data_IF_188754632791
#
_entry.id   IF_188754632791
#
_cell.length_a   1.000
_cell.length_b   1.000
_cell.length_c   1.000
_cell.angle_alpha   90.00
_cell.angle_beta   90.00
_cell.angle_gamma   90.00
#
_symmetry.space_group_name_H-M   'P 1'
#
loop_
_entity.id
_entity.type
_entity.pdbx_description
1 polymer ?
#
# COMPACT_ATOMS: atom_id res chain seq x y z
N UNK A 1 -10.07 19.46 7.56
CA UNK A 1 -9.89 18.11 6.86
C UNK A 1 -9.47 17.09 7.86
N UNK A 2 -9.90 15.77 7.32
CA UNK A 2 -9.96 14.74 8.74
C UNK A 2 -8.39 14.58 8.52
N UNK A 3 -7.70 14.41 9.99
CA UNK A 3 -6.34 14.24 10.26
C UNK A 3 -5.97 12.66 9.65
N UNK A 4 -4.62 12.87 9.10
CA UNK A 4 -3.87 11.63 8.78
C UNK A 4 -3.49 10.98 10.03
N UNK A 5 -4.01 9.38 9.93
CA UNK A 5 -3.61 9.05 11.39
C UNK A 5 -2.56 7.58 11.17
N UNK A 6 -2.42 7.23 9.56
CA UNK A 6 -1.96 6.21 9.44
C UNK A 6 -0.77 6.33 8.59
N UNK A 7 -0.77 7.29 7.99
CA UNK A 7 0.61 7.60 6.84
C UNK A 7 0.86 9.31 6.86
N UNK A 8 1.90 9.43 6.74
CA UNK A 8 2.75 10.65 6.80
C UNK A 8 3.32 11.55 5.81
N UNK A 9 2.94 12.44 5.21
CA UNK A 9 3.16 13.54 3.57
C UNK A 9 4.07 14.23 4.01
N UNK A 10 5.56 13.95 3.87
CA UNK A 10 6.82 15.14 3.30
C UNK A 10 6.81 15.40 2.03
N UNK A 11 7.07 16.74 2.02
CA UNK A 11 7.11 17.46 0.15
C UNK A 11 8.14 18.29 0.38
N UNK A 12 9.36 18.38 0.30
CA UNK A 12 10.71 18.64 0.19
C UNK A 12 11.35 19.09 -1.18
N UNK A 13 11.57 19.81 -1.97
CA UNK A 13 12.90 20.34 -3.16
C UNK A 13 12.11 19.30 -4.21
N UNK A 14 10.69 19.20 -4.28
CA UNK A 14 10.55 18.27 -5.58
C UNK A 14 9.98 17.08 -5.29
N UNK A 15 10.45 16.26 -3.96
CA UNK A 15 10.01 15.01 -3.23
C UNK A 15 8.90 14.90 -2.92
N UNK A 16 7.69 14.13 -2.72
CA UNK A 16 7.04 14.08 -2.27
C UNK A 16 7.12 12.79 -1.29
N UNK A 17 7.05 12.30 -0.75
CA UNK A 17 7.51 10.81 0.29
C UNK A 17 6.35 10.45 1.50
N UNK A 18 5.90 9.72 0.92
CA UNK A 18 4.65 8.88 1.96
C UNK A 18 5.06 7.80 2.72
N UNK A 19 5.18 7.72 4.04
CA UNK A 19 5.39 7.22 4.74
C UNK A 19 4.06 6.25 5.51
N UNK A 20 4.17 4.98 5.75
CA UNK A 20 3.16 3.88 5.92
C UNK A 20 3.33 4.46 7.72
N UNK A 21 2.65 5.09 8.68
CA UNK A 21 2.83 4.83 9.99
C UNK A 21 2.04 4.10 10.90
N UNK A 22 2.28 3.04 10.64
CA UNK A 22 1.88 1.77 11.63
C UNK A 22 2.78 1.14 12.13
N UNK A 23 4.16 1.37 12.86
CA UNK A 23 5.06 0.22 13.07
C UNK A 23 4.39 -0.53 14.03
N UNK A 24 3.47 -0.94 15.17
CA UNK A 24 3.10 -1.51 16.13
C UNK A 24 2.33 -2.70 15.12
N UNK A 25 1.71 -2.47 13.79
CA UNK A 25 1.04 -3.58 13.22
C UNK A 25 1.21 -3.87 12.17
N UNK A 26 3.12 -3.41 11.95
CA UNK A 26 3.83 -3.60 11.01
C UNK A 26 3.70 -3.14 9.35
N UNK A 27 2.77 -1.96 9.77
CA UNK A 27 2.30 -1.00 8.31
C UNK A 27 1.45 -1.63 7.93
N UNK A 28 0.45 -2.82 8.55
CA UNK A 28 -0.40 -3.62 8.16
C UNK A 28 -1.35 -2.87 7.08
N UNK A 29 -2.24 -3.09 6.13
CA UNK A 29 -3.32 -2.25 5.43
C UNK A 29 -4.69 -2.41 5.98
N UNK A 30 -5.31 -1.62 6.74
CA UNK A 30 -6.35 -1.26 7.71
C UNK A 30 -7.17 -0.10 6.48
N UNK A 31 -8.37 -0.43 6.73
CA UNK A 31 -9.08 0.35 6.13
C UNK A 31 -9.24 1.98 5.89
N UNK A 32 -8.66 2.41 7.10
CA UNK A 32 -8.26 3.59 7.55
C UNK A 32 -7.16 4.08 6.74
N UNK A 33 -5.96 2.78 6.37
CA UNK A 33 -4.86 3.36 5.72
C UNK A 33 -5.10 3.69 4.35
N UNK A 34 -5.91 2.45 3.95
CA UNK A 34 -6.71 2.37 2.42
C UNK A 34 -7.02 4.12 2.21
N UNK A 35 -7.88 4.53 3.02
CA UNK A 35 -8.72 6.03 2.80
C UNK A 35 -7.50 7.05 2.97
N UNK A 36 -6.46 6.99 4.11
CA UNK A 36 -5.38 7.68 4.10
C UNK A 36 -4.31 7.87 2.92
N UNK A 37 -3.83 6.93 2.89
CA UNK A 37 -2.86 6.29 1.42
C UNK A 37 -3.49 7.10 0.17
N UNK A 38 -5.15 6.96 -0.39
CA UNK A 38 -5.66 7.27 -1.64
C UNK A 38 -6.23 8.87 -1.67
N UNK A 39 -6.23 9.52 -0.28
CA UNK A 39 -5.92 10.98 0.22
C UNK A 39 -5.35 11.50 0.14
N UNK A 40 -4.01 11.27 0.23
CA UNK A 40 -2.46 11.30 0.26
C UNK A 40 -1.92 11.25 -1.58
N UNK A 41 -2.28 9.90 -1.83
CA UNK A 41 -1.85 10.11 -3.44
C UNK A 41 -2.45 11.04 -4.31
N UNK A 42 -4.12 11.53 -3.85
CA UNK A 42 -4.61 12.72 -4.80
C UNK A 42 -4.23 14.01 -4.51
N UNK A 43 -3.34 14.23 -2.71
CA UNK A 43 -2.87 15.07 -2.77
C UNK A 43 -1.12 15.54 -3.29
N UNK A 44 -0.18 14.38 -3.71
CA UNK A 44 0.23 14.80 -4.39
C UNK A 44 0.70 14.70 -5.55
N UNK A 45 -0.57 13.97 -6.49
CA UNK A 45 -0.83 14.08 -7.87
C UNK A 45 -1.12 15.55 -8.29
N UNK A 46 -1.63 16.28 -7.54
CA UNK A 46 -1.77 17.89 -7.75
C UNK A 46 -0.61 18.86 -7.25
N UNK A 47 -0.06 18.43 -6.24
CA UNK A 47 1.46 19.15 -6.00
C UNK A 47 2.07 19.34 -7.07
N UNK A 48 3.22 20.51 -6.40
CA UNK A 48 4.22 20.63 -6.99
C UNK A 48 5.54 19.52 -6.98
N UNK A 49 5.68 18.45 -6.35
CA UNK A 49 5.94 17.37 -6.48
C UNK A 49 6.77 16.47 -7.70
N UNK A 50 7.66 16.35 -8.05
CA UNK A 50 8.30 15.81 -9.10
C UNK A 50 8.08 13.77 -9.31
N UNK A 51 8.49 13.37 -8.04
CA UNK A 51 8.44 12.05 -7.71
C UNK A 51 8.23 11.83 -6.51
N UNK A 52 7.25 10.43 -6.41
CA UNK A 52 6.56 9.97 -5.47
C UNK A 52 7.59 8.61 -4.68
N UNK A 53 7.99 8.87 -3.15
CA UNK A 53 8.71 8.30 -2.27
C UNK A 53 7.48 7.24 -1.94
N UNK A 54 7.37 5.76 -1.73
CA UNK A 54 6.38 5.42 -0.43
C UNK A 54 7.93 4.32 0.08
N UNK A 55 7.14 4.76 1.91
CA UNK A 55 8.45 3.94 2.45
C UNK A 55 7.49 3.73 3.93
N UNK A 56 7.66 2.66 4.37
CA UNK A 56 7.00 2.62 5.96
C UNK A 56 7.87 2.66 7.25
N UNK A 57 7.66 3.08 8.08
CA UNK A 57 8.22 3.25 9.45
C UNK A 57 8.44 1.85 10.34
N UNK A 58 9.72 1.79 11.05
CA UNK A 58 10.38 0.77 11.49
C UNK A 58 10.54 -0.55 10.91
N UNK A 59 10.59 -1.60 11.25
CA UNK A 59 11.30 -2.43 10.49
C UNK A 59 10.45 -3.47 9.38
N UNK A 60 9.23 -2.92 8.97
CA UNK A 60 8.58 -3.33 7.93
C UNK A 60 8.43 -2.42 6.84
N UNK A 61 8.24 -3.03 5.57
CA UNK A 61 7.66 -1.54 4.58
C UNK A 61 5.88 -1.97 4.97
N UNK A 62 5.71 -3.05 5.06
CA UNK A 62 4.01 -3.04 4.61
C UNK A 62 3.59 -4.81 4.54
N UNK A 63 2.93 -5.25 5.85
CA UNK A 63 2.53 -6.94 6.32
C UNK A 63 1.83 -7.19 5.55
N UNK A 64 0.92 -6.50 5.09
CA UNK A 64 0.12 -7.44 3.95
C UNK A 64 -1.46 -6.57 4.72
N UNK A 65 -2.56 -7.18 4.21
CA UNK A 65 -4.07 -6.98 4.55
C UNK A 65 -4.07 -6.99 6.67
N UNK A 66 -4.49 -6.21 6.95
CA UNK A 66 -4.64 -6.21 8.87
C UNK A 66 -5.55 -7.33 9.25
N UNK A 67 -5.44 -8.17 9.63
CA UNK A 67 -6.11 -9.03 10.43
C UNK A 67 -7.55 -9.09 11.32
N UNK A 68 -7.22 -8.12 11.76
CA UNK A 68 -8.32 -7.54 12.18
C UNK A 68 -9.68 -7.16 11.41
N UNK A 69 -9.11 -6.73 10.26
CA UNK A 69 -9.83 -6.15 9.28
C UNK A 69 -10.21 -7.38 8.62
N UNK A 70 -10.01 -8.38 7.98
CA UNK A 70 -9.52 -9.52 7.29
C UNK A 70 -10.66 -10.55 8.09
N UNK A 71 -11.01 -10.58 9.40
CA UNK A 71 -11.67 -11.23 10.57
C UNK A 71 -13.39 -10.57 10.46
N UNK A 72 -13.05 -9.23 9.95
CA UNK A 72 -14.30 -8.28 9.92
C UNK A 72 -15.39 -8.62 9.24
N UNK A 73 -14.57 -8.97 7.58
CA UNK A 73 -14.98 -9.23 6.51
C UNK A 73 -16.26 -10.70 6.83
N UNK A 74 -16.08 -11.42 7.88
CA UNK A 74 -17.00 -13.05 7.84
C UNK A 74 -18.42 -12.54 8.23
N UNK A 75 -18.21 -11.55 9.18
CA UNK A 75 -19.75 -10.80 9.34
C UNK A 75 -20.57 -9.76 8.73
N UNK A 76 -19.76 -9.24 7.36
CA UNK A 76 -20.48 -8.73 6.32
C UNK A 76 -21.48 -9.07 5.39
N UNK A 77 -22.02 -7.86 4.84
CA UNK A 77 -22.90 -8.56 3.68
C UNK A 77 -21.61 -8.59 2.43
N UNK A 78 -22.39 -9.26 1.85
CA UNK A 78 -21.41 -9.54 -0.15
C UNK A 78 -21.56 -8.30 -0.64
N UNK A 79 -22.19 -7.25 -0.41
CA UNK A 79 -22.28 -5.80 -0.82
C UNK A 79 -21.53 -4.88 -0.02
N UNK A 80 -21.15 -4.61 0.92
CA UNK A 80 -20.02 -4.50 1.79
C UNK A 80 -18.27 -4.81 1.59
N UNK A 81 -18.63 -6.59 1.19
CA UNK A 81 -17.35 -6.86 1.11
C UNK A 81 -16.89 -6.85 -0.52
N UNK A 82 -17.81 -6.46 -1.41
CA UNK A 82 -17.32 -6.17 -2.57
C UNK A 82 -17.05 -4.32 -2.37
N UNK A 83 -17.90 -3.71 -1.77
CA UNK A 83 -17.39 -2.55 -1.94
C UNK A 83 -15.80 -1.79 -1.38
N UNK A 84 -15.57 -3.31 0.22
CA UNK A 84 -14.19 -2.96 0.54
C UNK A 84 -13.15 -3.61 -0.45
N UNK A 85 -13.70 -4.40 -1.32
CA UNK A 85 -12.42 -5.08 -2.84
C UNK A 85 -12.29 -4.18 -3.31
N UNK A 86 -12.96 -3.52 -4.04
CA UNK A 86 -13.51 -2.11 -4.99
C UNK A 86 -12.39 -1.04 -4.57
N UNK A 87 -12.66 -0.72 -2.98
CA UNK A 87 -11.52 -0.21 -2.38
C UNK A 87 -10.26 -0.04 -2.00
N UNK A 88 -9.95 -1.34 -2.35
CA UNK A 88 -8.36 -2.15 -2.66
C UNK A 88 -8.12 -1.93 -3.92
N UNK A 89 -8.45 -2.33 -4.65
CA UNK A 89 -8.64 -2.36 -6.25
C UNK A 89 -8.34 -0.68 -6.61
N UNK A 90 -9.08 0.09 -6.17
CA UNK A 90 -8.84 1.34 -6.40
C UNK A 90 -7.55 2.11 -6.02
N UNK A 91 -6.96 1.54 -4.62
CA UNK A 91 -5.54 1.38 -4.09
C UNK A 91 -4.72 1.86 -5.12
N UNK A 92 -5.05 0.73 -5.06
CA UNK A 92 -3.66 -0.55 -6.03
C UNK A 92 -3.66 0.15 -7.78
N UNK A 93 -5.09 0.62 -8.10
CA UNK A 93 -4.76 1.00 -9.37
C UNK A 93 -4.19 2.77 -9.51
N UNK A 94 -4.74 3.06 -8.74
CA UNK A 94 -4.03 4.97 -8.20
C UNK A 94 -2.53 5.12 -8.04
N UNK A 95 -2.01 4.13 -7.67
CA UNK A 95 -0.51 3.93 -7.76
C UNK A 95 0.19 3.47 -8.75
N UNK A 96 -0.80 2.19 -9.49
CA UNK A 96 0.11 1.70 -10.69
C UNK A 96 -0.13 3.10 -11.74
N UNK A 97 -1.22 3.68 -11.87
CA UNK A 97 -1.56 4.56 -12.79
C UNK A 97 -1.29 6.55 -12.62
N UNK A 98 -0.59 6.25 -11.56
CA UNK A 98 0.35 7.53 -10.85
C UNK A 98 1.13 8.31 -11.93
N UNK A 99 0.30 9.45 -12.25
CA UNK A 99 1.22 10.42 -13.61
C UNK A 99 2.71 11.12 -13.15
N UNK A 100 3.19 10.33 -11.99
CA UNK A 100 4.39 11.29 -11.36
C UNK A 100 5.26 10.13 -11.30
N UNK A 101 6.91 9.51 -11.45
CA UNK A 101 7.65 8.42 -11.43
C UNK A 101 7.35 7.90 -9.79
N UNK A 102 7.18 6.90 -9.98
CA UNK A 102 6.98 6.44 -8.21
C UNK A 102 8.15 5.40 -8.16
N UNK A 103 8.71 5.83 -6.23
CA UNK A 103 9.54 5.02 -6.32
C UNK A 103 9.36 4.35 -4.96
N UNK A 104 9.27 3.02 -4.64
CA UNK A 104 8.98 2.19 -3.47
C UNK A 104 10.31 2.26 -2.65
N UNK A 105 10.77 2.36 -1.71
CA UNK A 105 11.87 2.80 -0.44
C UNK A 105 11.48 1.42 0.19
N UNK A 106 12.09 -0.03 -0.04
CA UNK A 106 11.70 -0.87 0.67
C UNK A 106 12.68 -1.32 1.94
N UNK A 107 12.16 -1.10 3.19
CA UNK A 107 12.97 -0.48 4.34
C UNK A 107 12.74 -1.96 5.09
N UNK A 108 12.55 -3.02 4.78
CA UNK A 108 12.12 -4.38 5.47
C UNK A 108 11.27 -5.13 4.50
N UNK A 109 10.37 -6.40 5.63
CA UNK A 109 9.26 -7.09 4.71
C UNK A 109 8.18 -6.35 4.34
N UNK A 110 8.04 -6.60 2.83
CA UNK A 110 7.26 -6.41 2.25
C UNK A 110 6.21 -7.70 1.76
N UNK A 111 5.03 -7.80 2.27
CA UNK A 111 4.62 -9.34 2.15
C UNK A 111 2.88 -8.94 1.93
N UNK A 112 2.40 -9.93 1.20
CA UNK A 112 0.96 -10.11 0.43
C UNK A 112 0.76 -8.73 -0.03
N UNK A 113 -0.06 -8.09 0.11
CA UNK A 113 -0.70 -6.66 -0.43
C UNK A 113 0.25 -5.47 -0.27
N UNK A 114 1.56 -5.62 0.66
CA UNK A 114 2.78 -4.77 0.60
C UNK A 114 3.61 -5.34 -0.23
N UNK A 115 3.98 -6.27 -0.70
CA UNK A 115 4.40 -6.53 -2.09
C UNK A 115 3.81 -5.98 -2.94
N UNK A 116 2.16 -6.18 -2.90
CA UNK A 116 1.91 -5.22 -3.98
C UNK A 116 2.11 -3.89 -4.07
N UNK A 117 2.05 -3.22 -3.33
CA UNK A 117 2.09 -1.84 -3.37
C UNK A 117 3.45 -1.53 -3.73
N UNK A 118 4.84 -2.45 -3.29
CA UNK A 118 6.24 -2.32 -3.56
C UNK A 118 5.64 -2.41 -5.27
N UNK A 119 5.84 -3.16 -6.00
CA UNK A 119 5.55 -3.97 -7.62
C UNK A 119 4.80 -2.81 -8.37
N UNK A 120 3.72 -1.25 -7.42
CA UNK A 120 3.19 -1.50 -8.34
C UNK A 120 3.84 0.44 -8.23
N UNK A 121 4.73 0.37 -8.25
CA UNK A 121 6.11 1.65 -7.89
C UNK A 121 6.35 1.71 -9.03
N UNK A 122 7.02 2.90 -9.74
CA UNK A 122 8.11 2.17 -11.27
C UNK A 122 9.24 1.60 -11.16
N UNK A 123 9.85 2.44 -9.76
CA UNK A 123 10.98 1.33 -9.06
C UNK A 123 11.01 0.88 -7.69
N UNK A 124 11.58 0.02 -7.39
CA UNK A 124 11.50 -0.82 -6.00
C UNK A 124 12.93 -0.20 -5.91
N UNK A 125 13.59 -0.25 -4.84
CA UNK A 125 14.55 0.04 -4.09
C UNK A 125 14.77 -0.52 -2.78
N UNK A 126 15.51 -1.92 -2.24
CA UNK A 126 15.26 -2.45 -1.26
C UNK A 126 16.24 -2.54 -0.71
N UNK A 127 15.90 -2.92 1.23
CA UNK A 127 17.62 -2.98 1.91
C UNK A 127 17.61 -4.57 1.41
N UNK A 128 18.96 -4.71 2.08
CA UNK A 128 19.19 -6.33 1.29
C UNK A 128 18.75 -7.71 1.90
N UNK A 129 17.86 -7.19 3.38
CA UNK A 129 17.04 -7.78 4.54
C UNK A 129 15.94 -7.73 4.17
N UNK A 130 15.65 -6.81 2.94
CA UNK A 130 13.83 -7.15 2.94
C UNK A 130 13.44 -8.68 2.00
N UNK A 131 12.01 -8.48 2.64
CA UNK A 131 11.61 -9.87 2.20
C UNK A 131 10.45 -9.72 1.40
N UNK A 132 10.23 -10.17 0.02
CA UNK A 132 9.03 -10.12 -0.61
C UNK A 132 8.41 -11.49 -0.72
N UNK A 133 6.92 -11.82 -0.46
CA UNK A 133 6.19 -13.00 -0.93
C UNK A 133 4.53 -12.69 -0.72
N UNK A 134 4.03 -13.56 -1.25
CA UNK A 134 2.61 -13.34 -1.22
C UNK A 134 2.59 -14.85 -0.38
N UNK A 135 1.76 -14.59 1.20
CA UNK A 135 1.86 -15.80 1.79
C UNK A 135 0.54 -15.85 1.57
N UNK A 136 -0.65 -15.08 0.71
CA UNK A 136 -2.09 -15.47 1.33
C UNK A 136 -2.48 -16.87 1.28
N UNK A 137 -1.84 -17.79 0.44
CA UNK A 137 -2.30 -19.22 0.60
C UNK A 137 -2.16 -19.92 2.15
N UNK A 138 -1.28 -19.52 3.10
CA UNK A 138 -1.43 -20.17 4.19
C UNK A 138 -2.46 -19.49 5.35
N UNK A 139 -3.34 -18.70 4.57
CA UNK A 139 -4.73 -18.37 5.12
C UNK A 139 -5.79 -18.99 4.53
N UNK A 140 -5.80 -19.35 3.40
CA UNK A 140 -6.78 -20.08 2.63
C UNK A 140 -6.87 -18.84 1.24
N UNK A 141 -6.48 -17.60 1.10
CA UNK A 141 -6.46 -16.69 0.29
C UNK A 141 -5.55 -17.25 -0.82
N UNK A 142 -6.35 -16.40 -2.33
CA UNK A 142 -5.35 -16.07 -3.32
C UNK A 142 -5.29 -14.49 -3.43
N UNK A 143 -4.14 -14.22 -3.55
CA UNK A 143 -3.41 -13.05 -3.99
C UNK A 143 -4.44 -11.88 -5.36
N UNK A 144 -5.36 -12.55 -5.48
CA UNK A 144 -5.98 -12.57 -7.13
C UNK A 144 -6.25 -10.56 -7.08
N UNK A 145 -5.91 -9.46 -6.68
CA UNK A 145 -6.19 -8.47 -6.73
C UNK A 145 -4.77 -8.30 -7.72
N UNK A 146 -3.73 -8.67 -6.76
CA UNK A 146 -2.21 -8.10 -6.86
C UNK A 146 -1.90 -9.37 -8.04
N UNK A 147 -2.66 -10.21 -8.47
CA UNK A 147 -1.69 -11.21 -9.48
C UNK A 147 -1.80 -10.39 -10.83
N UNK A 148 -3.28 -9.60 -11.11
CA UNK A 148 -3.64 -8.82 -12.26
C UNK A 148 -2.73 -7.90 -12.70
N UNK A 149 -1.44 -7.60 -11.61
CA UNK A 149 -1.03 -6.20 -11.69
C UNK A 149 0.38 -6.77 -12.14
N UNK A 150 1.02 -7.94 -11.34
CA UNK A 150 2.31 -8.86 -11.26
C UNK A 150 2.44 -9.09 -12.89
N UNK A 151 1.43 -9.74 -12.99
CA UNK A 151 1.78 -10.65 -14.71
C UNK A 151 1.86 -9.76 -15.92
N UNK A 152 1.65 -8.06 -15.39
CA UNK A 152 2.01 -7.37 -16.44
C UNK A 152 3.39 -6.24 -16.06
N UNK A 153 4.23 -6.66 -15.15
CA UNK A 153 5.24 -6.76 -14.83
C UNK A 153 6.54 -7.43 -14.92
N UNK A 154 6.21 -8.29 -15.39
CA UNK A 154 7.28 -9.93 -15.65
C UNK A 154 7.11 -10.69 -17.20
#
# INVERSE_FOLDING_TARGET
MKTLNTVKLDQTAGIATITLDRPEKRNAISFDLIDDLLRTLRQVETSEALVLILTGVGKAFCSGMDLENLKALIGRSPEENLKDSQTMVQLFRSLYEFPKPTIAAVNGAAIAGGTGLALLCDFTLAVPEAKFGYTEVRIGFVPAIVSTFLLRQV
#
